data_IF_528879063239
#
_entry.id   IF_528879063239
#
_cell.length_a   1.000
_cell.length_b   1.000
_cell.length_c   1.000
_cell.angle_alpha   90.00
_cell.angle_beta   90.00
_cell.angle_gamma   90.00
#
_symmetry.space_group_name_H-M   'P 1'
#
loop_
_entity.id
_entity.type
_entity.pdbx_description
1 polymer ?
#
# COMPACT_ATOMS: atom_id res chain seq x y z
N UNK A 1 23.07 35.75 20.01
CA UNK A 1 22.74 33.85 19.99
C UNK A 1 23.29 34.18 18.43
N UNK A 2 24.18 33.28 17.95
CA UNK A 2 24.14 33.32 16.44
C UNK A 2 23.34 31.89 15.87
N UNK A 3 22.14 32.67 15.05
CA UNK A 3 21.36 32.00 14.49
C UNK A 3 21.97 31.27 13.28
N UNK A 4 21.86 30.04 13.31
CA UNK A 4 22.04 29.08 12.13
C UNK A 4 21.80 29.48 10.59
N UNK A 5 22.31 28.82 10.26
CA UNK A 5 22.39 29.14 8.29
C UNK A 5 21.19 28.93 7.98
N UNK A 6 20.67 30.41 7.70
CA UNK A 6 19.03 30.22 7.16
C UNK A 6 19.37 28.75 5.71
N UNK A 7 17.85 28.71 5.70
CA UNK A 7 17.77 27.56 3.97
C UNK A 7 18.08 28.34 3.30
N UNK A 8 18.10 28.88 3.21
CA UNK A 8 18.10 30.42 1.54
C UNK A 8 19.52 31.39 1.65
N UNK A 9 19.76 30.99 2.81
CA UNK A 9 21.43 31.27 2.62
C UNK A 9 22.25 30.06 2.35
N UNK A 10 21.56 28.77 2.95
CA UNK A 10 22.71 27.44 2.96
C UNK A 10 22.43 27.28 0.93
N UNK A 11 20.93 27.67 0.13
CA UNK A 11 21.18 27.40 -1.13
C UNK A 11 21.96 27.94 -1.87
N UNK A 12 22.24 29.39 -1.44
CA UNK A 12 22.81 30.79 -2.14
C UNK A 12 24.47 30.02 -1.85
N UNK A 13 24.76 30.03 -1.28
CA UNK A 13 26.35 29.22 -0.79
C UNK A 13 26.24 28.16 -1.46
N UNK A 14 25.38 27.04 -0.85
CA UNK A 14 25.91 25.81 -2.16
C UNK A 14 26.11 26.07 -3.39
N UNK A 15 25.32 27.04 -4.21
CA UNK A 15 25.66 27.49 -5.62
C UNK A 15 26.96 27.98 -6.13
N UNK A 16 27.51 29.05 -4.87
CA UNK A 16 28.76 29.41 -4.87
C UNK A 16 29.97 28.58 -4.44
N UNK A 17 29.86 27.49 -4.28
CA UNK A 17 30.26 26.11 -3.63
C UNK A 17 30.82 25.58 -5.12
N UNK A 18 29.71 25.16 -5.95
CA UNK A 18 29.45 24.21 -7.13
C UNK A 18 30.72 25.25 -8.26
N UNK A 19 30.10 26.63 -8.09
CA UNK A 19 31.39 27.51 -9.14
C UNK A 19 30.86 29.06 -8.52
N UNK A 20 31.64 30.12 -9.08
CA UNK A 20 32.29 31.79 -8.50
C UNK A 20 30.63 32.04 -9.64
N UNK A 21 29.94 32.91 -9.25
CA UNK A 21 28.46 33.49 -9.62
C UNK A 21 28.13 35.02 -9.28
N UNK A 22 27.80 35.76 -10.71
CA UNK A 22 26.96 36.84 -10.05
C UNK A 22 25.67 37.07 -9.48
N UNK A 23 24.66 37.65 -8.53
CA UNK A 23 23.53 37.74 -8.34
C UNK A 23 22.65 37.58 -9.51
N UNK A 24 23.15 37.91 -10.64
CA UNK A 24 22.13 37.34 -12.14
C UNK A 24 22.07 36.00 -12.45
N UNK A 25 23.16 35.42 -12.37
CA UNK A 25 23.57 33.99 -12.75
C UNK A 25 22.92 33.50 -11.69
N UNK A 26 23.06 33.97 -10.77
CA UNK A 26 22.22 33.18 -9.36
C UNK A 26 20.82 33.01 -10.00
N UNK A 27 20.37 33.61 -9.75
CA UNK A 27 18.68 34.18 -10.45
C UNK A 27 18.97 33.19 -11.25
N UNK A 28 19.25 32.99 -12.17
CA UNK A 28 19.02 32.18 -13.60
C UNK A 28 19.01 30.83 -13.57
N UNK A 29 20.09 30.39 -12.35
CA UNK A 29 20.24 28.79 -11.73
C UNK A 29 18.71 28.44 -11.30
N UNK A 30 18.47 29.27 -10.11
CA UNK A 30 17.57 29.05 -9.27
C UNK A 30 15.96 29.22 -9.72
N UNK A 31 15.95 29.68 -10.83
CA UNK A 31 15.09 29.83 -11.37
C UNK A 31 14.84 28.44 -12.66
N UNK A 32 16.08 27.96 -13.11
CA UNK A 32 15.94 27.07 -14.42
C UNK A 32 16.29 25.51 -13.55
N UNK A 33 16.72 25.38 -12.39
CA UNK A 33 16.32 24.33 -11.83
C UNK A 33 14.95 24.27 -10.69
N UNK A 34 14.27 25.15 -10.65
CA UNK A 34 13.25 24.88 -10.15
C UNK A 34 13.67 24.76 -8.27
N UNK A 35 14.58 25.88 -8.09
CA UNK A 35 14.82 26.05 -6.39
C UNK A 35 13.82 26.24 -5.89
N UNK A 36 12.77 27.33 -6.04
CA UNK A 36 11.91 27.48 -5.67
C UNK A 36 10.53 26.37 -4.95
N UNK A 37 10.49 25.22 -5.49
CA UNK A 37 9.94 24.22 -5.21
C UNK A 37 9.88 23.92 -3.71
N UNK A 38 11.34 24.14 -3.09
CA UNK A 38 11.97 23.79 -1.89
C UNK A 38 12.68 24.69 -0.93
N UNK A 39 12.77 25.99 -1.58
CA UNK A 39 13.02 26.97 -0.61
C UNK A 39 12.59 27.99 -1.08
N UNK A 40 12.31 28.88 -0.36
CA UNK A 40 11.98 30.43 -0.25
C UNK A 40 12.93 31.44 -0.69
N UNK A 41 13.50 31.48 -2.03
CA UNK A 41 13.98 32.57 -2.57
C UNK A 41 13.26 33.56 -3.42
N UNK A 42 13.41 34.90 -3.17
CA UNK A 42 13.11 35.78 -3.96
C UNK A 42 14.14 36.91 -4.47
N UNK A 43 13.90 37.68 -5.83
CA UNK A 43 15.27 37.85 -6.47
C UNK A 43 15.91 39.09 -5.47
N UNK A 44 14.99 39.95 -4.82
CA UNK A 44 15.52 40.53 -4.01
C UNK A 44 16.33 40.66 -3.31
N UNK A 45 16.15 39.00 -2.54
CA UNK A 45 16.69 38.34 -1.36
C UNK A 45 18.24 37.76 -1.59
N UNK A 46 18.06 37.62 -2.84
CA UNK A 46 19.38 37.23 -2.87
C UNK A 46 20.69 37.86 -2.96
N UNK A 47 20.70 39.49 -3.30
CA UNK A 47 21.36 40.39 -3.33
C UNK A 47 21.48 40.67 -1.92
N UNK A 48 20.53 40.41 -1.23
CA UNK A 48 20.68 40.67 0.46
C UNK A 48 21.48 39.58 1.38
N UNK A 49 21.49 38.37 0.96
CA UNK A 49 22.04 37.19 1.52
C UNK A 49 22.86 37.20 0.84
N UNK A 50 23.72 37.33 -0.37
CA UNK A 50 25.27 38.37 -0.43
C UNK A 50 25.93 38.89 0.36
N UNK A 51 25.08 40.12 0.92
CA UNK A 51 25.93 41.07 1.80
C UNK A 51 26.08 39.91 3.26
N UNK A 52 24.82 39.37 3.70
CA UNK A 52 24.65 38.53 4.84
C UNK A 52 25.74 37.37 4.24
N UNK A 53 25.98 36.72 3.93
CA UNK A 53 27.22 35.48 3.39
C UNK A 53 28.72 36.49 3.41
N UNK A 54 28.85 37.07 2.48
CA UNK A 54 30.50 38.30 2.84
C UNK A 54 30.65 38.58 4.28
N UNK A 55 29.36 39.11 4.79
CA UNK A 55 29.60 39.97 5.99
C UNK A 55 30.22 38.57 7.34
N UNK A 56 29.30 37.70 6.97
CA UNK A 56 30.63 36.26 8.09
C UNK A 56 31.32 35.65 7.25
N UNK A 57 31.80 36.65 5.71
CA UNK A 57 33.47 35.70 5.70
C UNK A 57 33.18 34.52 5.03
N UNK A 58 31.83 33.80 4.37
CA UNK A 58 32.18 32.68 3.96
C UNK A 58 31.87 32.98 2.40
N UNK A 59 31.94 33.92 1.74
CA UNK A 59 32.15 34.36 0.26
C UNK A 59 32.93 35.62 0.18
N UNK A 60 33.68 35.78 -0.93
CA UNK A 60 34.39 36.81 -1.21
C UNK A 60 34.35 37.56 -2.58
N UNK A 61 34.30 38.44 -3.02
CA UNK A 61 34.25 39.04 -4.54
C UNK A 61 35.43 38.88 -4.77
N UNK A 62 35.38 38.13 -6.18
CA UNK A 62 36.59 38.35 -6.80
C UNK A 62 36.65 39.58 -7.91
N UNK A 63 37.71 39.96 -8.44
CA UNK A 63 38.27 41.18 -9.13
C UNK A 63 37.27 40.92 -10.20
N UNK A 64 36.59 41.95 -10.89
CA UNK A 64 35.45 42.12 -12.00
C UNK A 64 36.06 41.39 -13.37
N UNK A 65 35.77 40.75 -14.17
CA UNK A 65 36.44 40.67 -15.30
C UNK A 65 35.91 41.44 -16.27
N UNK A 66 35.81 42.35 -16.99
CA UNK A 66 35.85 43.76 -18.04
C UNK A 66 34.83 42.70 -18.77
N UNK A 67 33.40 42.80 -18.85
CA UNK A 67 32.76 42.48 -20.08
C UNK A 67 32.50 43.60 -20.95
N UNK A 68 32.69 43.01 -21.99
CA UNK A 68 32.69 43.50 -23.02
C UNK A 68 31.39 44.79 -23.44
N UNK A 69 31.06 45.64 -22.61
CA UNK A 69 29.81 46.39 -22.33
C UNK A 69 29.58 47.27 -21.22
N UNK A 70 30.87 47.23 -20.86
CA UNK A 70 30.70 48.69 -19.59
C UNK A 70 30.43 48.52 -18.62
N UNK A 71 29.52 47.55 -17.89
CA UNK A 71 29.13 47.20 -16.53
C UNK A 71 29.78 46.31 -15.96
N UNK A 72 30.74 46.77 -14.90
CA UNK A 72 31.56 45.65 -13.87
C UNK A 72 30.09 45.22 -13.16
N UNK A 73 30.34 43.29 -13.34
CA UNK A 73 29.87 43.19 -12.47
C UNK A 73 30.56 42.04 -11.07
N UNK A 74 30.11 42.16 -10.12
CA UNK A 74 30.47 41.29 -9.24
C UNK A 74 30.48 39.99 -9.13
N UNK A 75 31.68 39.20 -9.02
CA UNK A 75 31.23 37.67 -8.95
C UNK A 75 31.91 37.29 -7.40
N UNK A 76 31.06 36.57 -6.90
CA UNK A 76 31.12 36.02 -5.51
C UNK A 76 31.70 34.65 -5.96
N UNK A 77 32.98 34.35 -4.78
CA UNK A 77 33.47 33.20 -4.52
C UNK A 77 33.04 33.00 -3.11
N UNK A 78 32.89 31.72 -2.91
CA UNK A 78 33.26 30.56 -1.41
C UNK A 78 34.55 30.48 -0.65
N UNK A 79 34.74 31.14 0.28
CA UNK A 79 36.24 30.86 0.73
C UNK A 79 35.92 29.38 1.77
N UNK A 80 37.21 28.97 1.98
CA UNK A 80 37.44 27.91 2.44
C UNK A 80 36.58 27.88 4.19
N UNK A 81 36.23 28.85 4.83
CA UNK A 81 35.23 28.71 5.89
C UNK A 81 34.06 28.83 5.15
N UNK A 82 33.69 29.58 4.23
CA UNK A 82 32.51 29.04 3.11
C UNK A 82 31.96 27.63 2.82
N UNK A 83 33.27 26.77 2.05
CA UNK A 83 32.65 25.54 2.09
C UNK A 83 32.51 24.48 3.58
N UNK A 84 32.98 25.06 4.54
CA UNK A 84 32.85 23.91 5.55
C UNK A 84 31.52 24.10 6.31
N UNK A 85 31.34 25.64 6.00
CA UNK A 85 29.96 25.87 6.69
C UNK A 85 29.37 25.50 5.62
N UNK A 86 28.65 25.33 4.74
CA UNK A 86 27.93 24.92 3.55
C UNK A 86 27.89 23.17 3.80
N UNK A 87 28.88 22.84 3.71
CA UNK A 87 29.06 21.20 4.11
C UNK A 87 27.79 20.60 5.46
N UNK A 88 28.33 21.12 7.11
CA UNK A 88 28.15 21.43 7.92
C UNK A 88 26.62 21.44 8.19
N UNK A 89 26.53 22.90 7.61
CA UNK A 89 24.62 23.33 7.24
C UNK A 89 24.01 22.06 6.54
N UNK A 90 24.17 21.70 5.31
CA UNK A 90 23.81 20.73 4.16
C UNK A 90 23.39 19.15 5.57
N UNK A 91 24.34 18.86 6.32
CA UNK A 91 24.28 17.84 6.76
C UNK A 91 23.63 17.80 8.19
N UNK A 92 23.46 18.93 8.71
CA UNK A 92 22.39 19.27 10.12
C UNK A 92 20.99 19.42 9.25
N UNK A 93 21.22 20.17 8.39
CA UNK A 93 19.79 20.10 7.43
C UNK A 93 19.04 18.77 7.16
N UNK A 94 19.96 17.91 7.08
CA UNK A 94 19.48 16.59 6.91
C UNK A 94 19.05 15.38 7.93
N UNK A 95 20.21 15.68 8.88
CA UNK A 95 20.34 14.61 10.02
C UNK A 95 19.00 15.28 11.20
N UNK A 96 19.07 16.73 11.36
CA UNK A 96 17.82 17.10 11.75
C UNK A 96 16.45 17.73 11.63
N UNK A 97 15.75 16.77 12.22
CA UNK A 97 13.92 17.24 12.19
C UNK A 97 13.35 18.40 12.15
N UNK A 98 13.34 19.04 11.32
CA UNK A 98 12.75 20.59 11.45
C UNK A 98 11.24 20.80 11.29
N UNK A 99 10.54 20.87 12.12
CA UNK A 99 8.92 20.65 11.77
C UNK A 99 8.79 21.49 10.93
N UNK A 100 7.92 21.21 9.68
CA UNK A 100 7.44 22.60 9.09
C UNK A 100 5.55 22.21 9.31
N UNK A 101 5.22 23.44 9.99
CA UNK A 101 3.52 23.77 10.06
C UNK A 101 2.96 24.30 8.69
N UNK A 102 2.06 23.40 7.89
CA UNK A 102 1.22 23.96 6.52
C UNK A 102 0.06 24.78 7.28
N UNK A 103 0.00 26.00 6.75
CA UNK A 103 -0.78 27.32 7.30
C UNK A 103 -2.06 26.93 6.98
N UNK A 104 -2.47 25.63 6.33
CA UNK A 104 -3.78 25.31 6.10
C UNK A 104 -4.20 24.56 7.32
N UNK A 105 -3.44 24.12 8.42
CA UNK A 105 -4.10 23.59 9.69
C UNK A 105 -4.07 24.61 10.98
N UNK A 106 -3.61 25.96 10.53
CA UNK A 106 -3.97 27.32 11.11
C UNK A 106 -5.47 27.69 10.88
N UNK A 107 -5.29 27.37 9.35
CA UNK A 107 -6.62 27.64 8.99
C UNK A 107 -7.79 26.62 9.65
N UNK A 108 -8.03 25.85 9.02
CA UNK A 108 -8.77 24.61 9.84
C UNK A 108 -9.31 25.08 11.49
N UNK A 109 -8.29 25.23 11.93
CA UNK A 109 -8.36 25.52 13.51
C UNK A 109 -9.31 26.93 13.80
N UNK A 110 -9.47 27.46 12.34
CA UNK A 110 -9.84 28.95 12.96
C UNK A 110 -11.17 28.63 11.93
N UNK A 111 -11.79 27.68 10.81
CA UNK A 111 -12.59 27.19 10.42
C UNK A 111 -14.00 28.06 10.76
N UNK A 112 -14.26 27.77 11.83
CA UNK A 112 -15.42 28.13 13.04
C UNK A 112 -15.81 29.86 12.62
N UNK A 113 -14.80 30.12 12.39
CA UNK A 113 -15.02 32.00 12.23
C UNK A 113 -15.28 32.20 10.27
N UNK A 114 -15.16 31.26 9.51
CA UNK A 114 -15.40 30.86 8.02
C UNK A 114 -17.25 30.73 7.90
N UNK A 115 -18.09 31.11 7.38
CA UNK A 115 -19.36 30.30 6.80
C UNK A 115 -18.88 28.87 5.83
N UNK A 116 -19.95 28.17 5.73
CA UNK A 116 -19.81 26.93 5.13
C UNK A 116 -19.37 27.02 3.67
N UNK A 117 -20.14 28.10 2.94
CA UNK A 117 -19.77 28.44 1.14
C UNK A 117 -18.63 28.86 1.46
N UNK A 118 -17.97 29.79 2.01
CA UNK A 118 -16.74 30.29 1.85
C UNK A 118 -15.82 29.42 2.17
N UNK A 119 -15.54 28.52 2.75
CA UNK A 119 -14.92 27.35 3.77
C UNK A 119 -14.87 26.37 2.55
N UNK A 120 -16.07 25.61 1.82
CA UNK A 120 -15.96 25.05 1.11
C UNK A 120 -15.44 25.26 -0.32
N UNK A 121 -15.55 26.68 -0.91
CA UNK A 121 -14.94 27.34 -2.19
C UNK A 121 -13.51 27.58 -1.67
N UNK A 122 -12.96 27.62 -0.36
CA UNK A 122 -11.80 28.07 0.03
C UNK A 122 -10.79 26.95 -0.35
N UNK A 123 -11.35 25.43 0.49
CA UNK A 123 -10.71 24.07 -0.25
C UNK A 123 -10.78 23.77 -1.58
N UNK A 124 -12.11 24.05 -2.52
CA UNK A 124 -11.87 23.74 -3.80
C UNK A 124 -10.85 24.85 -4.47
N UNK A 125 -10.61 25.57 -4.15
CA UNK A 125 -9.49 26.81 -4.42
C UNK A 125 -8.04 25.86 -4.36
N UNK A 126 -7.93 25.73 -3.14
CA UNK A 126 -6.35 25.20 -2.38
C UNK A 126 -6.55 23.53 -3.29
N UNK A 127 -7.21 22.86 -3.34
CA UNK A 127 -7.39 21.29 -4.26
C UNK A 127 -6.48 21.65 -5.75
N UNK A 128 -7.30 22.56 -6.71
CA UNK A 128 -6.84 23.14 -8.16
C UNK A 128 -5.51 23.58 -7.48
N UNK A 129 -4.90 24.51 -7.02
CA UNK A 129 -3.56 24.88 -6.58
C UNK A 129 -2.80 24.01 -6.31
N UNK A 130 -3.06 23.12 -5.65
CA UNK A 130 -2.30 21.71 -5.15
C UNK A 130 -1.71 21.35 -6.82
N UNK A 131 -3.26 20.58 -7.63
CA UNK A 131 -3.24 19.55 -8.53
C UNK A 131 -2.52 20.21 -9.77
N UNK A 132 -2.41 21.95 -9.58
CA UNK A 132 -1.38 22.51 -10.75
C UNK A 132 -0.56 23.04 -10.45
N UNK A 133 0.60 22.53 -8.99
CA UNK A 133 1.41 22.30 -8.44
C UNK A 133 2.45 21.33 -8.38
N UNK A 134 1.23 19.61 -8.51
CA UNK A 134 1.37 18.73 -8.61
C UNK A 134 2.78 18.76 -10.27
N UNK A 135 1.24 19.47 -11.02
CA UNK A 135 1.73 19.29 -12.76
C UNK A 135 3.49 19.98 -12.91
N UNK A 136 3.40 21.47 -12.62
CA UNK A 136 4.42 21.74 -12.82
C UNK A 136 6.08 21.45 -12.03
N UNK A 137 5.38 20.54 -11.07
CA UNK A 137 6.98 19.99 -10.53
C UNK A 137 7.06 18.73 -11.13
N UNK A 138 6.35 18.32 -11.36
CA UNK A 138 6.63 16.91 -12.19
C UNK A 138 6.75 17.41 -13.66
N UNK A 139 6.65 18.57 -14.55
CA UNK A 139 7.05 18.69 -15.34
C UNK A 139 8.43 19.42 -15.08
N UNK A 140 8.93 20.16 -14.37
CA UNK A 140 10.23 20.37 -13.83
C UNK A 140 11.30 19.21 -13.57
N UNK A 141 10.59 17.91 -12.60
CA UNK A 141 11.60 17.09 -12.15
C UNK A 141 11.57 16.12 -13.51
N UNK A 142 10.50 15.75 -14.57
CA UNK A 142 10.41 15.54 -15.81
C UNK A 142 11.58 15.66 -16.68
N UNK A 143 11.86 17.21 -16.91
CA UNK A 143 12.70 17.97 -18.02
C UNK A 143 14.00 17.46 -18.40
N UNK A 144 14.96 17.35 -16.77
CA UNK A 144 16.02 16.93 -17.29
C UNK A 144 16.58 15.08 -16.72
N UNK A 145 16.27 14.77 -17.60
CA UNK A 145 16.79 12.92 -17.70
C UNK A 145 18.17 12.40 -16.66
N UNK A 146 18.97 13.44 -16.75
CA UNK A 146 20.39 13.13 -16.58
C UNK A 146 20.31 13.76 -15.46
N UNK A 147 19.26 13.98 -14.58
CA UNK A 147 19.65 15.16 -13.58
C UNK A 147 20.60 13.88 -12.42
N UNK A 148 21.67 14.51 -11.53
CA UNK A 148 22.22 13.79 -10.53
C UNK A 148 20.85 12.79 -9.65
N UNK A 149 21.32 11.74 -8.92
CA UNK A 149 19.96 11.00 -7.57
C UNK A 149 19.51 11.46 -6.53
N UNK A 150 20.87 12.79 -5.72
CA UNK A 150 20.22 13.50 -5.15
C UNK A 150 18.80 14.56 -5.66
N UNK A 151 19.27 15.27 -6.69
CA UNK A 151 18.42 16.01 -7.11
C UNK A 151 16.65 15.59 -7.55
N UNK A 152 17.02 13.97 -8.40
CA UNK A 152 15.66 13.56 -8.33
C UNK A 152 15.29 13.05 -6.71
N UNK A 153 15.92 13.19 -5.56
CA UNK A 153 15.09 12.79 -4.60
C UNK A 153 14.31 13.82 -4.04
N UNK A 154 15.44 15.07 -4.33
CA UNK A 154 14.42 16.13 -3.59
C UNK A 154 13.30 16.57 -4.63
N UNK A 155 12.79 16.49 -5.62
CA UNK A 155 11.26 16.64 -6.75
C UNK A 155 10.75 15.33 -6.40
N UNK A 156 11.34 14.13 -5.72
CA UNK A 156 10.23 13.05 -5.17
C UNK A 156 9.51 13.29 -3.87
N UNK A 157 10.60 14.23 -3.04
CA UNK A 157 9.80 14.53 -1.64
C UNK A 157 9.26 15.26 -1.97
N UNK A 158 9.32 16.46 -2.73
CA UNK A 158 8.41 17.38 -2.82
C UNK A 158 7.07 16.73 -3.64
N UNK A 159 7.29 16.18 -4.33
CA UNK A 159 5.90 15.45 -4.98
C UNK A 159 5.17 14.91 -3.75
N UNK A 160 5.80 13.90 -3.10
CA UNK A 160 4.94 13.18 -1.94
C UNK A 160 4.61 13.94 -1.20
N UNK A 161 5.04 15.15 -0.43
CA UNK A 161 4.05 15.88 0.15
C UNK A 161 2.82 16.57 -0.46
N UNK A 162 2.85 16.91 -1.42
CA UNK A 162 2.28 18.00 -2.10
C UNK A 162 0.88 16.45 -2.61
N UNK A 163 1.27 15.25 -3.10
CA UNK A 163 0.35 14.61 -3.03
C UNK A 163 -0.05 13.87 -2.13
N UNK A 164 0.14 13.70 -1.12
CA UNK A 164 0.07 13.39 0.02
C UNK A 164 -1.54 14.20 0.98
N UNK A 165 -1.14 15.79 0.61
CA UNK A 165 -1.67 16.92 0.80
C UNK A 165 -2.94 16.88 0.26
N UNK A 166 -2.96 16.72 -1.34
CA UNK A 166 -3.98 16.70 -2.12
C UNK A 166 -4.87 15.26 -1.84
N UNK A 167 -4.44 14.28 -1.72
CA UNK A 167 -5.24 12.96 -1.21
C UNK A 167 -6.27 13.95 0.09
N UNK A 168 -5.29 14.02 1.41
CA UNK A 168 -5.96 14.50 2.94
C UNK A 168 -7.23 15.65 2.07
N UNK A 169 -7.06 16.51 1.23
CA UNK A 169 -8.00 17.83 1.28
C UNK A 169 -9.07 16.83 0.47
N UNK A 170 -8.99 15.70 -0.27
CA UNK A 170 -10.00 15.65 -1.37
C UNK A 170 -11.12 14.57 -0.21
N UNK A 171 -10.42 13.81 0.58
CA UNK A 171 -11.07 13.15 1.67
C UNK A 171 -11.52 14.37 2.66
N UNK A 172 -10.55 14.91 3.33
CA UNK A 172 -11.46 15.73 3.89
C UNK A 172 -12.74 16.77 3.14
N UNK A 173 -12.59 17.40 2.16
CA UNK A 173 -13.56 18.24 1.38
C UNK A 173 -14.88 17.19 1.96
N UNK A 174 -14.60 16.10 0.79
CA UNK A 174 -15.42 14.68 0.70
C UNK A 174 -16.65 14.45 2.21
N UNK A 175 -16.00 14.88 3.51
CA UNK A 175 -16.21 14.35 4.57
C UNK A 175 -17.12 15.69 5.32
N UNK A 176 -17.13 17.16 4.19
CA UNK A 176 -18.03 18.15 4.58
C UNK A 176 -19.17 18.26 3.90
N UNK A 177 -19.31 17.38 2.46
CA UNK A 177 -20.82 17.07 2.41
C UNK A 177 -21.61 16.01 2.98
N UNK A 178 -21.71 15.69 4.21
CA UNK A 178 -21.83 14.54 4.79
C UNK A 178 -22.71 15.44 6.56
N UNK A 179 -24.21 15.13 6.44
CA UNK A 179 -23.93 16.23 7.80
C UNK A 179 -23.79 15.87 9.05
N UNK A 180 -23.44 16.57 10.01
CA UNK A 180 -23.16 16.51 11.35
C UNK A 180 -23.80 15.78 12.07
N UNK A 181 -25.12 15.22 11.78
CA UNK A 181 -25.78 13.81 12.77
C UNK A 181 -25.30 12.32 12.45
N UNK A 182 -24.73 12.75 11.12
CA UNK A 182 -24.05 11.46 10.40
C UNK A 182 -22.58 11.51 10.39
N UNK A 183 -22.12 12.93 11.32
CA UNK A 183 -20.84 12.74 11.70
C UNK A 183 -20.33 12.55 13.37
N UNK A 184 -20.61 11.50 13.23
CA UNK A 184 -20.57 10.18 14.94
C UNK A 184 -19.23 10.01 13.98
N UNK A 185 -18.41 9.75 14.93
CA UNK A 185 -16.96 9.53 14.73
C UNK A 185 -16.82 8.18 13.72
N UNK A 186 -16.07 8.49 12.21
CA UNK A 186 -15.66 7.43 11.68
C UNK A 186 -14.58 6.44 12.51
N UNK A 187 -15.55 5.39 13.54
CA UNK A 187 -15.22 4.46 14.09
C UNK A 187 -14.35 3.95 12.67
N UNK A 188 -13.07 3.08 12.61
CA UNK A 188 -12.29 3.12 11.09
C UNK A 188 -13.44 1.96 10.95
N UNK A 189 -13.86 2.13 9.54
CA UNK A 189 -14.56 1.02 8.37
C UNK A 189 -13.69 0.24 8.79
N UNK A 190 -14.58 -0.79 9.84
CA UNK A 190 -13.85 -2.42 10.53
C UNK A 190 -13.90 -3.28 9.50
N UNK A 191 -12.75 -3.32 8.76
CA UNK A 191 -12.22 -4.45 7.67
C UNK A 191 -13.34 -5.07 7.42
N UNK A 192 -13.70 -5.45 6.15
CA UNK A 192 -14.55 -6.85 5.82
C UNK A 192 -13.83 -7.98 6.55
N UNK A 193 -13.95 -8.73 7.51
CA UNK A 193 -13.58 -9.98 8.20
C UNK A 193 -14.76 -11.29 7.87
N UNK A 194 -14.16 -11.97 6.38
CA UNK A 194 -15.00 -12.88 6.71
C UNK A 194 -15.27 -13.90 7.95
N UNK A 195 -13.87 -14.38 8.79
CA UNK A 195 -14.35 -14.57 10.33
C UNK A 195 -15.36 -14.51 10.88
N UNK A 196 -15.35 -12.96 10.61
CA UNK A 196 -16.42 -12.03 12.07
C UNK A 196 -17.76 -12.20 11.09
N UNK A 197 -17.81 -12.21 9.88
CA UNK A 197 -19.00 -11.95 9.10
C UNK A 197 -19.70 -13.77 8.87
N UNK A 198 -19.03 -14.63 8.84
CA UNK A 198 -18.78 -16.28 8.68
C UNK A 198 -18.53 -16.69 9.79
N UNK A 199 -18.50 -16.84 11.17
CA UNK A 199 -17.95 -16.79 12.23
C UNK A 199 -18.15 -18.73 12.40
N UNK A 200 -19.54 -19.23 12.39
CA UNK A 200 -19.66 -20.50 12.40
C UNK A 200 -18.77 -21.26 11.45
N UNK A 201 -18.30 -20.43 10.40
CA UNK A 201 -17.71 -21.25 9.13
C UNK A 201 -16.24 -21.03 9.34
N UNK A 202 -15.91 -20.16 10.12
CA UNK A 202 -14.32 -19.83 9.88
C UNK A 202 -13.91 -19.83 11.42
N UNK A 203 -14.57 -19.91 12.35
CA UNK A 203 -14.10 -20.10 13.99
C UNK A 203 -15.09 -20.95 14.52
N UNK A 204 -15.37 -22.51 14.12
CA UNK A 204 -16.34 -23.50 14.85
C UNK A 204 -15.33 -23.76 16.05
N UNK A 205 -16.14 -24.42 17.23
CA UNK A 205 -15.16 -24.66 18.06
C UNK A 205 -15.68 -26.08 18.58
N UNK A 206 -16.55 -26.71 17.21
CA UNK A 206 -16.98 -28.24 17.84
C UNK A 206 -15.72 -28.98 17.16
N UNK A 207 -15.58 -29.96 18.07
CA UNK A 207 -14.36 -30.69 17.70
C UNK A 207 -14.95 -32.37 17.39
N UNK A 208 -16.29 -32.49 17.24
CA UNK A 208 -16.75 -33.71 16.84
C UNK A 208 -17.87 -33.30 15.33
N UNK A 209 -18.31 -33.97 14.49
CA UNK A 209 -19.02 -33.30 13.20
C UNK A 209 -20.23 -32.66 13.46
N UNK A 210 -20.69 -31.55 13.14
CA UNK A 210 -22.09 -30.92 12.97
C UNK A 210 -22.42 -30.37 11.40
N UNK A 211 -23.73 -30.46 11.39
CA UNK A 211 -24.08 -30.57 10.03
C UNK A 211 -24.09 -28.61 10.47
N UNK A 212 -23.68 -27.85 9.46
CA UNK A 212 -23.91 -26.36 8.78
C UNK A 212 -24.49 -25.95 7.35
N UNK A 213 -25.01 -24.73 7.35
CA UNK A 213 -25.56 -24.33 6.26
C UNK A 213 -24.60 -23.59 5.67
N UNK A 214 -23.65 -23.89 4.37
CA UNK A 214 -23.03 -22.82 3.68
C UNK A 214 -23.24 -22.26 2.75
N UNK A 215 -23.58 -20.67 3.02
CA UNK A 215 -24.16 -20.21 1.65
C UNK A 215 -23.10 -19.83 0.62
N UNK A 216 -23.53 -19.18 -0.51
CA UNK A 216 -22.92 -18.68 -1.23
C UNK A 216 -21.81 -17.75 -1.28
N UNK A 217 -21.05 -17.87 -1.52
CA UNK A 217 -19.95 -17.53 -0.92
C UNK A 217 -18.35 -17.21 -2.08
N UNK A 218 -17.95 -16.04 -3.12
CA UNK A 218 -16.94 -15.69 -3.56
C UNK A 218 -15.67 -15.86 -3.58
N UNK A 219 -14.91 -16.42 -4.41
CA UNK A 219 -13.54 -16.55 -4.04
C UNK A 219 -12.54 -16.60 -5.46
N UNK A 220 -11.31 -16.05 -5.23
CA UNK A 220 -10.36 -16.04 -6.16
C UNK A 220 -9.92 -17.92 -6.03
N UNK A 221 -9.44 -18.20 -7.67
CA UNK A 221 -9.57 -20.12 -7.10
C UNK A 221 -8.30 -19.77 -8.30
N UNK A 222 -7.62 -20.83 -8.18
CA UNK A 222 -6.78 -21.56 -8.88
C UNK A 222 -7.05 -22.95 -8.60
N UNK A 223 -6.55 -23.69 -9.80
CA UNK A 223 -6.48 -25.42 -10.18
C UNK A 223 -5.41 -25.95 -9.98
N UNK A 224 -5.02 -27.02 -9.11
CA UNK A 224 -3.91 -27.91 -9.84
C UNK A 224 -4.23 -28.76 -9.40
N UNK A 225 -3.18 -30.05 -9.47
CA UNK A 225 -2.16 -31.19 -8.93
C UNK A 225 -1.00 -31.56 -8.39
N UNK A 226 -1.08 -32.47 -7.65
CA UNK A 226 0.11 -33.51 -7.27
C UNK A 226 0.02 -32.82 -5.51
N UNK A 227 1.41 -33.44 -5.13
CA UNK A 227 1.39 -33.61 -3.80
C UNK A 227 1.86 -31.43 -2.88
N UNK A 228 1.03 -31.36 -2.24
CA UNK A 228 1.16 -29.88 -1.62
C UNK A 228 2.88 -30.16 -1.30
N UNK A 229 3.36 -30.87 -0.29
CA UNK A 229 4.72 -30.85 0.56
C UNK A 229 5.49 -30.89 -0.76
N UNK A 230 5.43 -31.16 -2.05
CA UNK A 230 6.51 -31.04 -2.83
C UNK A 230 6.59 -30.16 -4.34
N UNK A 231 5.52 -30.50 -4.79
CA UNK A 231 4.98 -29.63 -5.77
C UNK A 231 5.14 -28.11 -5.69
N UNK A 232 6.27 -27.74 -6.82
CA UNK A 232 6.53 -26.43 -7.01
C UNK A 232 5.20 -25.33 -7.58
N UNK A 233 4.15 -26.55 -8.50
CA UNK A 233 3.02 -25.80 -8.99
C UNK A 233 2.04 -25.49 -7.57
N UNK A 234 1.95 -26.16 -6.68
CA UNK A 234 1.22 -25.83 -5.65
C UNK A 234 1.81 -24.61 -4.53
N UNK A 235 3.11 -24.51 -4.41
CA UNK A 235 3.84 -23.31 -4.20
C UNK A 235 3.94 -22.00 -4.72
N UNK A 236 3.82 -22.39 -6.26
CA UNK A 236 3.40 -20.87 -7.26
C UNK A 236 2.02 -20.72 -7.28
N UNK A 237 1.05 -21.77 -6.91
CA UNK A 237 -0.06 -21.13 -6.89
C UNK A 237 -0.97 -20.69 -5.66
N UNK A 238 -0.39 -20.75 -4.46
CA UNK A 238 -0.55 -20.23 -3.52
C UNK A 238 0.35 -18.85 -3.24
N UNK A 239 1.35 -18.87 -3.94
CA UNK A 239 1.69 -17.34 -3.94
C UNK A 239 1.37 -16.55 -4.74
N UNK A 240 0.33 -16.80 -6.14
CA UNK A 240 -0.40 -16.37 -7.37
C UNK A 240 -1.49 -15.84 -6.17
N UNK A 241 -2.23 -16.80 -5.66
CA UNK A 241 -3.72 -16.22 -5.04
C UNK A 241 -3.56 -15.11 -4.02
N UNK A 242 -2.26 -15.16 -2.96
CA UNK A 242 -2.13 -14.10 -2.00
C UNK A 242 -1.40 -12.59 -3.07
N UNK A 243 -0.53 -13.08 -3.79
CA UNK A 243 -0.29 -12.20 -4.99
C UNK A 243 -1.50 -11.27 -5.50
N UNK A 244 -2.24 -12.16 -6.07
CA UNK A 244 -3.92 -10.95 -6.21
C UNK A 244 -4.98 -10.56 -5.19
N UNK A 245 -5.05 -11.74 -3.86
CA UNK A 245 -5.54 -10.90 -2.85
C UNK A 245 -4.89 -9.91 -2.14
N UNK A 246 -3.72 -9.73 -2.32
CA UNK A 246 -3.11 -8.40 -1.76
C UNK A 246 -3.23 -6.98 -1.99
N UNK A 247 -3.14 -7.34 -3.97
CA UNK A 247 -3.25 -6.26 -4.78
C UNK A 247 -4.68 -6.04 -4.95
N UNK A 248 -5.88 -6.70 -4.69
CA UNK A 248 -7.37 -6.09 -4.68
C UNK A 248 -7.26 -5.97 -3.35
N UNK A 249 -6.86 -5.77 -2.35
CA UNK A 249 -6.65 -5.32 -0.58
C UNK A 249 -6.35 -3.96 -0.86
N UNK A 250 -5.48 -3.91 -1.34
CA UNK A 250 -4.62 -2.45 -1.80
C UNK A 250 -5.36 -1.77 -2.96
N UNK A 251 -6.22 -1.86 -3.68
CA UNK A 251 -6.65 -1.72 -4.92
C UNK A 251 -7.98 -1.44 -3.99
N UNK A 252 -8.84 -1.92 -3.28
CA UNK A 252 -10.21 -1.95 -2.38
C UNK A 252 -10.08 -0.39 -1.14
N UNK A 253 -8.53 -0.82 -0.90
CA UNK A 253 -8.95 0.14 0.07
C UNK A 253 -8.82 1.73 -0.62
N UNK A 254 -8.28 2.22 -2.11
CA UNK A 254 -8.36 3.29 -2.33
C UNK A 254 -9.86 3.92 -3.31
N UNK A 255 -11.18 2.73 -3.19
CA UNK A 255 -11.98 3.45 -3.82
C UNK A 255 -12.99 2.82 -2.70
N UNK A 256 -14.59 3.60 -2.85
CA UNK A 256 -15.61 3.57 -1.63
C UNK A 256 -16.13 2.62 -1.46
N UNK A 257 -15.52 1.36 -2.30
CA UNK A 257 -16.06 -0.05 -1.61
C UNK A 257 -15.34 -0.87 -0.13
N UNK A 258 -14.06 -0.12 0.41
CA UNK A 258 -14.13 -0.55 1.56
C UNK A 258 -12.73 -1.38 1.97
N UNK A 259 -12.42 -1.51 3.31
CA UNK A 259 -11.04 -2.34 3.27
C UNK A 259 -11.49 -3.70 3.70
N UNK A 260 -10.75 -4.54 3.41
CA UNK A 260 -10.96 -6.36 3.69
C UNK A 260 -9.39 -6.99 4.44
N UNK A 261 -10.27 -8.06 5.57
CA UNK A 261 -8.71 -8.79 5.79
C UNK A 261 -8.64 -9.46 4.88
N UNK A 262 -7.58 -10.21 4.19
CA UNK A 262 -7.17 -11.12 3.64
C UNK A 262 -7.64 -12.18 4.38
N UNK A 263 -8.60 -13.16 3.88
CA UNK A 263 -9.21 -14.15 4.10
C UNK A 263 -8.08 -15.70 4.41
N UNK A 264 -8.29 -16.64 5.41
CA UNK A 264 -7.41 -18.08 5.29
C UNK A 264 -7.20 -18.51 3.69
N UNK A 265 -5.88 -19.58 3.82
CA UNK A 265 -6.08 -20.31 2.55
C UNK A 265 -7.04 -21.20 2.48
N UNK A 266 -7.79 -21.57 1.81
CA UNK A 266 -8.85 -22.96 1.50
C UNK A 266 -8.60 -23.67 0.61
N UNK A 267 -9.27 -25.20 0.31
CA UNK A 267 -8.57 -26.10 -0.28
C UNK A 267 -9.71 -26.91 -0.38
N UNK A 268 -9.92 -26.79 -1.91
CA UNK A 268 -11.14 -28.28 -2.17
C UNK A 268 -10.43 -29.52 -2.72
N UNK A 269 -10.52 -30.69 -2.08
CA UNK A 269 -9.53 -31.66 -2.44
C UNK A 269 -10.71 -32.85 -2.90
N UNK A 270 -10.03 -33.46 -3.95
CA UNK A 270 -10.18 -34.52 -4.52
C UNK A 270 -9.35 -35.82 -5.35
N UNK A 271 -10.07 -36.68 -5.90
CA UNK A 271 -8.93 -37.86 -6.59
C UNK A 271 -9.69 -38.56 -7.81
N UNK A 272 -9.30 -38.57 -8.87
CA UNK A 272 -9.96 -39.54 -9.87
C UNK A 272 -10.56 -40.87 -9.58
N UNK A 273 -9.47 -41.11 -8.50
CA UNK A 273 -9.80 -43.17 -7.84
C UNK A 273 -10.08 -42.71 -6.43
N UNK A 274 -11.12 -43.08 -5.53
CA UNK A 274 -11.01 -43.03 -4.32
C UNK A 274 -10.03 -44.00 -3.32
N UNK A 275 -9.29 -44.66 -4.33
CA UNK A 275 -8.39 -45.91 -3.31
C UNK A 275 -7.17 -44.69 -3.03
N UNK A 276 -7.03 -43.78 -3.79
CA UNK A 276 -5.84 -42.96 -3.69
C UNK A 276 -6.03 -42.31 -2.15
N UNK A 277 -6.72 -42.12 -1.57
CA UNK A 277 -6.64 -41.36 0.29
C UNK A 277 -6.66 -42.60 0.83
N UNK A 278 -6.53 -44.38 0.77
CA UNK A 278 -6.40 -44.80 1.86
C UNK A 278 -5.18 -45.22 1.59
N UNK A 279 -4.14 -44.78 0.08
CA UNK A 279 -2.82 -45.12 0.00
C UNK A 279 -2.00 -44.08 0.37
N UNK A 280 -1.95 -43.23 0.54
CA UNK A 280 -1.37 -41.64 0.82
C UNK A 280 -0.66 -41.59 -0.50
N UNK A 281 -1.23 -41.48 -1.30
CA UNK A 281 -0.55 -41.24 -2.88
C UNK A 281 -0.73 -40.00 -3.38
N UNK A 282 -0.02 -39.05 -2.24
CA UNK A 282 -0.61 -37.43 -2.20
C UNK A 282 -0.32 -37.00 -3.60
N UNK A 283 0.53 -37.57 -4.52
CA UNK A 283 0.88 -37.20 -5.98
C UNK A 283 -0.21 -37.29 -6.95
N UNK A 284 -1.15 -37.80 -6.76
CA UNK A 284 -2.59 -37.79 -7.58
C UNK A 284 -3.44 -37.08 -7.14
N UNK A 285 -3.28 -36.02 -5.90
CA UNK A 285 -4.41 -35.44 -5.98
C UNK A 285 -5.05 -34.65 -6.54
N UNK A 286 -5.62 -34.14 -6.56
CA UNK A 286 -6.26 -32.49 -7.44
C UNK A 286 -6.92 -31.59 -6.69
N UNK A 287 -6.85 -30.37 -6.87
CA UNK A 287 -6.87 -29.49 -5.80
C UNK A 287 -7.49 -28.18 -6.32
N UNK A 288 -8.18 -27.30 -5.50
CA UNK A 288 -8.34 -26.10 -6.22
C UNK A 288 -8.16 -25.37 -4.72
N UNK A 289 -7.00 -24.15 -4.87
CA UNK A 289 -6.92 -23.30 -3.38
C UNK A 289 -7.97 -22.13 -3.97
N UNK A 290 -8.27 -22.00 -2.77
CA UNK A 290 -9.20 -20.61 -2.48
C UNK A 290 -8.86 -19.54 -1.31
N UNK A 291 -9.14 -18.35 -1.96
CA UNK A 291 -9.40 -17.02 -1.16
C UNK A 291 -10.64 -16.59 -1.04
N UNK A 292 -11.42 -16.98 -0.04
CA UNK A 292 -12.58 -15.79 0.07
C UNK A 292 -12.58 -14.23 0.19
N UNK A 293 -13.19 -13.63 -0.97
CA UNK A 293 -13.27 -12.67 -1.00
C UNK A 293 -14.89 -11.83 -0.94
N UNK A 294 -14.81 -10.19 -0.39
CA UNK A 294 -16.09 -9.39 0.04
C UNK A 294 -17.06 -9.44 -1.63
N UNK A 295 -18.43 -9.70 -0.73
CA UNK A 295 -19.58 -9.29 -1.87
C UNK A 295 -19.45 -8.58 -3.24
N UNK A 296 -18.44 -7.22 -2.69
CA UNK A 296 -18.26 -6.28 -3.75
C UNK A 296 -17.01 -6.32 -4.53
N UNK A 297 -16.44 -7.41 -4.38
CA UNK A 297 -15.13 -7.42 -5.54
C UNK A 297 -15.73 -7.93 -6.63
N UNK A 298 -15.45 -7.27 -7.69
CA UNK A 298 -16.02 -7.96 -8.82
C UNK A 298 -14.76 -8.89 -9.67
N UNK A 299 -15.54 -9.27 -10.69
CA UNK A 299 -15.01 -10.17 -11.89
C UNK A 299 -13.89 -9.10 -12.37
N UNK A 300 -14.04 -7.88 -12.88
CA UNK A 300 -13.52 -6.67 -13.54
C UNK A 300 -12.44 -6.30 -12.32
N UNK A 301 -12.59 -6.01 -11.13
CA UNK A 301 -11.16 -6.17 -10.39
C UNK A 301 -10.77 -6.94 -10.28
N UNK A 302 -10.95 -8.09 -10.05
CA UNK A 302 -9.89 -9.06 -10.34
C UNK A 302 -8.79 -9.33 -11.35
N UNK A 303 -9.62 -9.37 -12.36
CA UNK A 303 -8.53 -9.36 -13.98
C UNK A 303 -7.88 -7.89 -13.85
N UNK A 304 -8.25 -6.57 -13.16
CA UNK A 304 -7.25 -5.24 -13.09
C UNK A 304 -6.14 -6.09 -12.44
N UNK A 305 -7.06 -6.50 -11.35
CA UNK A 305 -5.70 -6.96 -10.14
C UNK A 305 -4.34 -7.79 -10.62
N UNK A 306 -5.25 -8.84 -11.56
CA UNK A 306 -4.17 -10.00 -12.16
C UNK A 306 -3.41 -9.37 -12.96
N UNK A 307 -3.81 -8.20 -13.72
CA UNK A 307 -2.79 -7.35 -14.42
C UNK A 307 -1.73 -6.52 -13.72
N UNK A 308 -2.06 -6.00 -12.91
CA UNK A 308 -1.47 -5.62 -11.95
C UNK A 308 -0.28 -6.39 -11.15
N UNK A 309 -0.69 -7.53 -10.48
CA UNK A 309 0.25 -8.53 -10.03
C UNK A 309 1.46 -8.95 -10.80
N UNK A 310 0.67 -9.11 -12.19
CA UNK A 310 1.47 -10.28 -12.82
C UNK A 310 2.58 -9.13 -13.53
N UNK A 311 2.49 -7.98 -13.75
CA UNK A 311 3.72 -6.96 -14.09
C UNK A 311 4.59 -6.65 -13.02
N UNK A 312 4.42 -6.97 -11.95
CA UNK A 312 5.24 -6.81 -10.62
C UNK A 312 5.78 -8.08 -10.72
N UNK A 313 5.27 -9.15 -10.45
CA UNK A 313 5.88 -10.62 -9.77
C UNK A 313 5.96 -11.37 -11.07
N UNK A 314 5.64 -11.37 -12.02
CA UNK A 314 6.44 -12.12 -13.57
C UNK A 314 6.32 -13.33 -13.28
N UNK A 315 4.71 -13.76 -12.24
CA UNK A 315 4.76 -15.09 -11.62
C UNK A 315 3.32 -15.36 -12.68
N UNK A 316 4.17 -16.51 -13.40
CA UNK A 316 2.48 -16.98 -15.08
C UNK A 316 1.66 -17.69 -14.46
N UNK A 317 1.19 -18.31 -12.98
CA UNK A 317 0.49 -18.89 -12.10
C UNK A 317 -0.73 -17.50 -11.67
N UNK A 318 -0.40 -16.11 -12.04
CA UNK A 318 -1.02 -14.87 -11.48
C UNK A 318 -2.55 -15.41 -12.71
N UNK A 319 -2.24 -15.57 -14.29
CA UNK A 319 -2.57 -15.77 -14.97
C UNK A 319 -3.75 -16.55 -15.09
N UNK A 320 -3.32 -17.91 -14.52
CA UNK A 320 -4.49 -18.78 -14.36
C UNK A 320 -5.97 -18.61 -13.10
N UNK A 321 -5.81 -17.44 -12.16
CA UNK A 321 -6.59 -17.05 -11.09
C UNK A 321 -7.68 -17.05 -12.03
N UNK A 322 -8.74 -17.45 -11.52
CA UNK A 322 -10.22 -17.16 -11.75
C UNK A 322 -11.35 -16.71 -10.57
N UNK A 323 -12.28 -16.26 -11.10
CA UNK A 323 -13.44 -16.10 -10.07
C UNK A 323 -14.61 -16.84 -10.06
N UNK A 324 -14.78 -17.89 -9.05
CA UNK A 324 -15.15 -19.01 -8.53
C UNK A 324 -16.76 -18.23 -7.19
N UNK A 325 -17.53 -18.70 -7.55
CA UNK A 325 -18.98 -18.62 -7.07
C UNK A 325 -19.24 -19.97 -6.48
N UNK A 326 -19.19 -20.31 -5.10
CA UNK A 326 -19.89 -21.82 -4.86
C UNK A 326 -20.65 -22.19 -3.58
N UNK A 327 -21.56 -22.24 -3.91
CA UNK A 327 -22.43 -22.48 -3.15
C UNK A 327 -22.67 -24.26 -2.52
N UNK A 328 -22.09 -24.35 -1.25
CA UNK A 328 -22.04 -26.14 -0.74
C UNK A 328 -23.08 -26.25 -0.03
N UNK A 329 -23.91 -25.22 0.67
CA UNK A 329 -25.20 -25.71 1.21
C UNK A 329 -25.12 -26.78 2.12
N UNK A 330 -25.68 -27.55 2.78
CA UNK A 330 -25.89 -28.31 3.69
C UNK A 330 -24.20 -29.20 4.08
N UNK A 331 -23.67 -29.11 5.00
CA UNK A 331 -22.31 -29.69 5.19
C UNK A 331 -22.23 -30.46 6.46
N UNK A 332 -20.95 -30.88 6.57
CA UNK A 332 -20.74 -31.60 7.88
C UNK A 332 -18.97 -30.95 8.05
N UNK A 333 -19.19 -30.68 9.04
CA UNK A 333 -18.13 -29.67 9.34
C UNK A 333 -17.69 -30.01 10.79
N UNK A 334 -16.40 -29.90 10.76
CA UNK A 334 -15.71 -30.08 12.30
C UNK A 334 -14.21 -29.38 12.44
N UNK A 335 -13.84 -28.63 13.52
CA UNK A 335 -12.31 -28.45 13.64
C UNK A 335 -11.74 -29.54 14.23
N UNK A 336 -10.46 -29.61 13.34
CA UNK A 336 -9.64 -30.17 14.10
C UNK A 336 -8.14 -29.52 14.07
N UNK A 337 -7.72 -29.79 15.26
CA UNK A 337 -6.75 -29.23 16.15
C UNK A 337 -5.63 -30.55 15.78
N UNK A 338 -4.10 -30.37 15.12
CA UNK A 338 -3.36 -30.93 15.07
C UNK A 338 -2.65 -30.83 13.82
N UNK A 339 -1.43 -31.62 13.45
CA UNK A 339 -1.07 -31.72 11.73
C UNK A 339 -1.77 -31.93 10.84
N UNK A 340 -1.63 -31.88 9.81
CA UNK A 340 -2.37 -32.24 8.81
C UNK A 340 -2.59 -33.38 8.26
N UNK A 341 -1.12 -34.20 8.35
CA UNK A 341 -0.82 -35.62 8.10
C UNK A 341 -2.05 -36.54 9.49
N UNK A 342 -2.67 -35.64 10.49
CA UNK A 342 -3.44 -36.18 11.54
C UNK A 342 -4.64 -36.43 11.36
N UNK A 343 -5.42 -35.98 10.11
CA UNK A 343 -6.55 -35.67 9.71
C UNK A 343 -7.11 -36.87 9.44
N UNK A 344 -6.48 -38.28 9.13
CA UNK A 344 -7.00 -39.60 8.39
C UNK A 344 -8.51 -40.69 9.52
N UNK A 345 -7.69 -39.79 11.06
CA UNK A 345 -8.87 -40.86 11.99
C UNK A 345 -10.00 -39.42 12.02
N UNK A 346 -10.42 -38.83 11.56
CA UNK A 346 -10.74 -37.99 11.99
C UNK A 346 -12.04 -37.59 10.89
N UNK A 347 -11.58 -38.07 9.51
CA UNK A 347 -12.08 -38.82 8.08
C UNK A 347 -12.69 -39.84 7.75
N UNK A 348 -11.89 -40.69 8.53
CA UNK A 348 -12.15 -42.21 8.77
C UNK A 348 -13.68 -42.14 9.51
N UNK A 349 -13.89 -41.72 10.80
CA UNK A 349 -15.20 -41.71 11.64
C UNK A 349 -15.92 -40.55 10.80
N UNK A 350 -16.07 -39.60 10.05
CA UNK A 350 -16.72 -39.18 8.99
C UNK A 350 -18.04 -40.33 8.19
N UNK A 351 -16.83 -40.98 7.39
CA UNK A 351 -17.15 -41.75 6.05
C UNK A 351 -17.69 -43.15 6.56
N UNK A 352 -17.33 -43.54 7.76
CA UNK A 352 -17.61 -44.84 8.07
C UNK A 352 -18.71 -44.83 9.62
N UNK A 353 -18.33 -43.74 9.70
CA UNK A 353 -19.62 -43.90 11.29
C UNK A 353 -20.88 -42.69 11.12
N UNK A 354 -20.25 -41.44 10.87
CA UNK A 354 -20.98 -40.23 10.85
C UNK A 354 -22.29 -40.25 9.86
N UNK A 355 -21.68 -40.42 8.58
CA UNK A 355 -22.85 -40.69 7.42
C UNK A 355 -23.85 -41.14 7.62
N UNK A 356 -23.27 -42.73 8.08
CA UNK A 356 -24.32 -43.92 8.38
C UNK A 356 -25.64 -43.36 9.35
N UNK A 357 -25.18 -42.97 10.63
CA UNK A 357 -25.31 -42.29 11.56
C UNK A 357 -26.65 -41.69 11.78
N UNK A 358 -26.22 -40.48 10.47
CA UNK A 358 -27.24 -39.35 9.97
C UNK A 358 -28.02 -39.26 8.48
N UNK A 359 -27.97 -40.94 8.07
CA UNK A 359 -28.49 -41.02 6.45
C UNK A 359 -27.87 -40.18 5.35
N UNK A 360 -27.13 -39.92 5.87
CA UNK A 360 -26.27 -39.23 4.89
C UNK A 360 -24.78 -39.59 3.57
N UNK A 361 -25.01 -39.21 2.64
CA UNK A 361 -23.66 -39.41 1.60
C UNK A 361 -22.78 -38.00 1.36
N UNK A 362 -21.87 -38.51 0.24
CA UNK A 362 -20.80 -37.32 -0.16
C UNK A 362 -22.30 -35.89 -1.34
N UNK A 363 -21.95 -34.89 -0.76
CA UNK A 363 -22.77 -33.59 -1.98
C UNK A 363 -21.59 -32.94 -2.73
N UNK A 364 -20.34 -33.01 -2.60
CA UNK A 364 -19.42 -32.24 -2.95
C UNK A 364 -17.66 -32.65 -2.76
N UNK A 365 -17.11 -31.49 -3.19
CA UNK A 365 -15.56 -32.27 -3.28
C UNK A 365 -15.17 -32.03 -1.36
N UNK A 366 -14.16 -32.41 -1.02
CA UNK A 366 -13.83 -32.26 0.69
C UNK A 366 -13.03 -30.67 0.55
N UNK A 367 -13.42 -30.02 1.66
CA UNK A 367 -12.75 -29.01 1.77
C UNK A 367 -12.45 -28.28 2.96
N UNK A 368 -11.01 -27.90 3.13
CA UNK A 368 -10.31 -27.29 4.41
C UNK A 368 -10.11 -25.67 4.47
N UNK A 369 -10.48 -25.41 5.46
CA UNK A 369 -9.98 -24.40 5.98
C UNK A 369 -8.65 -24.07 6.51
N UNK A 370 -7.67 -23.28 6.55
CA UNK A 370 -6.46 -23.37 7.08
C UNK A 370 -6.52 -22.36 8.24
N UNK A 371 -6.93 -22.30 9.40
CA UNK A 371 -6.83 -21.17 9.98
C UNK A 371 -5.61 -20.64 10.85
N UNK A 372 -4.49 -21.67 10.82
CA UNK A 372 -2.91 -21.31 11.18
C UNK A 372 -2.37 -20.91 10.34
N UNK A 373 -1.22 -20.55 10.28
CA UNK A 373 0.12 -20.32 9.36
C UNK A 373 0.84 -21.23 9.86
N UNK A 374 1.47 -22.37 8.94
CA UNK A 374 2.12 -23.49 9.36
C UNK A 374 3.85 -23.26 10.07
N UNK A 375 3.98 -21.88 9.15
CA UNK A 375 5.21 -21.20 9.49
C UNK A 375 5.33 -20.66 11.03
N UNK A 376 3.86 -20.06 11.33
CA UNK A 376 4.01 -19.79 12.87
C UNK A 376 3.95 -20.60 13.84
N UNK A 377 2.71 -21.12 13.68
CA UNK A 377 2.23 -22.13 14.45
C UNK A 377 3.09 -23.65 15.11
N UNK A 378 3.29 -24.12 16.24
CA UNK A 378 3.65 -25.20 16.30
C UNK A 378 2.04 -26.50 15.83
N UNK A 379 2.87 -27.56 14.82
CA UNK A 379 1.77 -28.62 14.86
C UNK A 379 0.77 -29.36 15.50
N UNK A 380 0.79 -29.15 16.39
CA UNK A 380 -0.05 -29.83 17.64
C UNK A 380 -1.04 -28.58 18.04
N UNK A 381 -1.06 -27.40 18.05
CA UNK A 381 -1.45 -26.51 18.11
C UNK A 381 -1.99 -25.84 16.41
N UNK A 382 -2.02 -26.31 15.65
CA UNK A 382 -2.71 -25.89 14.02
C UNK A 382 -4.15 -26.07 13.95
N UNK A 383 -4.96 -25.46 13.45
CA UNK A 383 -5.90 -25.43 13.85
C UNK A 383 -7.02 -25.48 12.30
N UNK A 384 -7.43 -26.67 11.33
CA UNK A 384 -8.08 -26.65 10.16
C UNK A 384 -9.81 -26.98 9.95
N UNK A 385 -10.35 -25.90 9.84
CA UNK A 385 -11.53 -26.51 9.75
C UNK A 385 -11.67 -27.42 8.37
N UNK A 386 -12.24 -28.72 8.76
CA UNK A 386 -12.48 -29.87 7.73
C UNK A 386 -14.36 -29.70 7.56
N UNK A 387 -14.36 -29.74 6.10
CA UNK A 387 -15.59 -29.89 5.94
C UNK A 387 -15.94 -30.46 4.68
N UNK A 388 -16.90 -31.48 5.21
CA UNK A 388 -17.31 -31.71 3.23
C UNK A 388 -19.23 -31.70 3.06
N UNK A 389 -19.47 -31.54 2.02
CA UNK A 389 -20.52 -31.22 1.63
C UNK A 389 -21.16 -32.25 1.81
N UNK A 390 -22.49 -32.70 2.14
CA UNK A 390 -23.67 -34.02 2.35
C UNK A 390 -24.90 -33.68 1.47
N UNK A 391 -25.56 -34.80 1.26
CA UNK A 391 -26.77 -34.58 0.57
C UNK A 391 -27.44 -35.83 1.42
N UNK A 392 -28.82 -36.09 2.03
CA UNK A 392 -29.57 -36.63 2.14
C UNK A 392 -29.56 -38.09 1.46
N UNK A 393 -29.40 -39.49 1.71
CA UNK A 393 -29.82 -40.23 1.28
C UNK A 393 -31.43 -40.42 1.41
N UNK A 394 -31.58 -40.90 -0.29
CA UNK A 394 -32.96 -40.91 -0.21
C UNK A 394 -33.68 -42.10 0.24
N UNK A 395 -34.76 -42.17 0.75
CA UNK A 395 -35.28 -43.41 1.43
C UNK A 395 -35.72 -44.61 0.52
#
# INVERSE_FOLDING_TARGET
MDRGMTAAELTLLGLLVEQPRHGYELEEVISERGMREWTEIGFSSIYYLLTRLRERGLITPTDPTRSAGGKTRKVYTATPEGHRACAAAAEEAIAELHPVFPRILVGLANAPAIDRERLLAALDRRSRALAERIEQVGRTAGADRQAPDFVRAIFDHALGQLSAEAEWLSDYRASLDTPPHDRKGAAPVTPYDVKREHKDLYAPKNTTWAIVDVPEQRFIAIDGTGDPNTSSAYADAVAALYSVAYTLKFAAKRTDAGDFVVAPLEGLWWADRPEVFTTRAKDSWNWTMLIAMPPWITKKMIEEAKDTALAKKKLPAISEIRHLTLHEGPSAQVLHIGPYDDEAPVLHELHHTYFEANSLRHGGLHHEIYLSDPRKTAPEKMKTVLRQPVQPVDR
#
